data_IF_532373666217
#
_entry.id   IF_532373666217
#
_cell.length_a   1.000
_cell.length_b   1.000
_cell.length_c   1.000
_cell.angle_alpha   90.00
_cell.angle_beta   90.00
_cell.angle_gamma   90.00
#
_symmetry.space_group_name_H-M   'P 1'
#
loop_
_entity.id
_entity.type
_entity.pdbx_description
1 polymer ?
#
# COMPACT_ATOMS: atom_id res chain seq x y z
N UNK A 1 40.58 0.51 -19.21
CA UNK A 1 40.43 -1.08 -18.44
C UNK A 1 40.07 -0.71 -16.81
N UNK A 2 40.84 -0.06 -16.48
CA UNK A 2 41.01 0.74 -14.77
C UNK A 2 39.13 0.65 -14.72
N UNK A 3 38.85 1.66 -15.31
CA UNK A 3 37.11 1.82 -15.20
C UNK A 3 36.34 0.78 -15.22
N UNK A 4 36.24 -0.12 -15.84
CA UNK A 4 35.91 -1.62 -16.15
C UNK A 4 35.84 -2.28 -14.83
N UNK A 5 37.19 -2.08 -14.38
CA UNK A 5 37.14 -2.89 -13.06
C UNK A 5 36.77 -2.54 -12.00
N UNK A 6 37.06 -0.96 -11.58
CA UNK A 6 36.09 -0.33 -10.85
C UNK A 6 34.49 -0.49 -10.74
N UNK A 7 34.31 -0.76 -11.93
CA UNK A 7 32.66 -0.82 -11.97
C UNK A 7 31.90 -2.18 -11.67
N UNK A 8 32.97 -3.24 -11.61
CA UNK A 8 32.73 -4.58 -11.50
C UNK A 8 32.67 -4.78 -10.26
N UNK A 9 33.76 -4.32 -9.34
CA UNK A 9 34.16 -4.15 -7.95
C UNK A 9 32.90 -3.60 -7.02
N UNK A 10 32.37 -2.23 -7.44
CA UNK A 10 31.78 -1.28 -7.09
C UNK A 10 30.05 -2.28 -7.05
N UNK A 11 30.01 -2.91 -8.29
CA UNK A 11 28.80 -4.01 -8.39
C UNK A 11 28.95 -5.04 -7.74
N UNK A 12 29.78 -5.68 -7.06
CA UNK A 12 30.02 -6.70 -6.35
C UNK A 12 29.81 -6.15 -4.88
N UNK A 13 30.18 -5.06 -4.21
CA UNK A 13 30.17 -4.54 -2.95
C UNK A 13 28.44 -4.25 -3.05
N UNK A 14 28.33 -3.64 -4.11
CA UNK A 14 26.27 -3.45 -4.00
C UNK A 14 25.61 -4.25 -4.09
N UNK A 15 25.76 -5.76 -4.62
CA UNK A 15 25.34 -6.73 -4.44
C UNK A 15 25.11 -7.59 -3.32
N UNK A 16 26.25 -7.12 -2.75
CA UNK A 16 26.57 -8.31 -1.52
C UNK A 16 25.76 -7.10 -0.37
N UNK A 17 25.73 -5.90 0.06
CA UNK A 17 25.10 -5.44 0.84
C UNK A 17 23.38 -4.59 0.56
N UNK A 18 23.36 -4.89 -0.61
CA UNK A 18 21.62 -5.13 -0.99
C UNK A 18 21.29 -6.46 -0.68
N UNK A 19 22.26 -7.26 -1.10
CA UNK A 19 21.74 -9.20 -0.25
C UNK A 19 21.47 -9.11 1.10
N UNK A 20 22.03 -8.49 2.23
CA UNK A 20 22.14 -8.56 3.07
C UNK A 20 21.25 -7.68 3.95
N UNK A 21 20.17 -6.73 2.80
CA UNK A 21 18.88 -5.63 3.23
C UNK A 21 17.29 -6.60 2.74
N UNK A 22 17.44 -8.14 1.63
CA UNK A 22 16.30 -8.58 1.63
C UNK A 22 15.77 -9.35 2.46
N UNK A 23 14.49 -9.46 2.78
CA UNK A 23 13.82 -9.83 3.48
C UNK A 23 13.19 -11.45 3.36
N UNK A 24 13.18 -12.29 4.07
CA UNK A 24 12.62 -13.28 3.44
C UNK A 24 11.26 -13.41 3.53
N UNK A 25 10.58 -13.64 2.83
CA UNK A 25 9.22 -13.19 3.00
C UNK A 25 7.89 -13.87 3.83
N UNK A 26 8.83 -15.26 4.58
CA UNK A 26 8.38 -15.69 5.55
C UNK A 26 9.25 -15.84 7.07
N UNK A 27 9.78 -14.14 6.97
CA UNK A 27 10.49 -14.10 8.39
C UNK A 27 9.81 -13.60 9.15
N UNK A 28 9.78 -13.26 10.95
CA UNK A 28 9.11 -12.63 11.80
C UNK A 28 8.95 -11.10 11.48
N UNK A 29 10.30 -10.19 10.44
CA UNK A 29 10.38 -8.94 10.56
C UNK A 29 9.08 -8.76 9.54
N UNK A 30 8.89 -9.49 8.07
CA UNK A 30 8.05 -9.11 7.28
C UNK A 30 6.83 -9.67 7.72
N UNK A 31 6.80 -10.55 8.74
CA UNK A 31 5.05 -10.78 9.01
C UNK A 31 4.41 -9.89 9.93
N UNK A 32 5.69 -9.35 10.80
CA UNK A 32 4.96 -8.21 11.91
C UNK A 32 4.91 -6.81 11.17
N UNK A 33 5.52 -6.80 9.71
CA UNK A 33 5.15 -5.68 8.81
C UNK A 33 3.77 -5.53 8.11
N UNK A 34 3.66 -7.11 7.77
CA UNK A 34 2.73 -7.15 7.11
C UNK A 34 1.39 -7.34 8.40
N UNK A 35 1.63 -7.40 9.71
CA UNK A 35 0.32 -7.56 10.57
C UNK A 35 0.15 -5.80 10.76
N UNK A 36 1.17 -4.79 10.72
CA UNK A 36 0.72 -3.39 10.88
C UNK A 36 0.19 -2.29 9.63
N UNK A 37 0.31 -3.01 8.24
CA UNK A 37 -0.26 -2.75 7.17
C UNK A 37 -1.61 -3.28 7.16
N UNK A 38 -2.16 -4.57 7.98
CA UNK A 38 -3.28 -5.13 8.25
C UNK A 38 -4.32 -4.23 8.98
N UNK A 39 -3.61 -4.02 10.25
CA UNK A 39 -4.31 -2.69 11.02
C UNK A 39 -4.30 -1.23 10.71
N UNK A 40 -3.42 -0.86 9.73
CA UNK A 40 -3.86 -0.08 8.60
C UNK A 40 -4.83 -0.11 7.90
N UNK A 41 -5.10 -0.85 7.11
CA UNK A 41 -6.12 -1.36 6.41
C UNK A 41 -7.20 -1.73 6.69
N UNK A 42 -6.85 -2.00 8.02
CA UNK A 42 -8.59 -2.17 9.01
C UNK A 42 -9.42 -1.06 9.35
N UNK A 43 -8.25 -0.21 9.59
CA UNK A 43 -8.90 1.16 10.19
C UNK A 43 -9.67 1.93 8.36
N UNK A 44 -8.44 1.36 7.30
CA UNK A 44 -9.33 2.23 6.13
C UNK A 44 -10.13 1.72 5.97
N UNK A 45 -10.95 0.39 6.19
CA UNK A 45 -12.18 -0.44 5.71
C UNK A 45 -13.61 0.29 6.13
N UNK A 46 -12.73 0.38 7.77
CA UNK A 46 -14.17 1.30 8.51
C UNK A 46 -14.38 2.48 8.23
N UNK A 47 -13.49 3.42 8.44
CA UNK A 47 -13.15 4.92 8.66
C UNK A 47 -13.27 5.67 6.96
N UNK A 48 -13.12 4.78 5.93
CA UNK A 48 -13.55 5.65 4.47
C UNK A 48 -15.28 5.21 4.52
N UNK A 49 -15.68 4.34 4.69
CA UNK A 49 -17.12 4.42 4.59
C UNK A 49 -17.66 5.36 5.45
N UNK A 50 -17.43 5.24 7.27
CA UNK A 50 -18.12 6.51 8.00
C UNK A 50 -17.65 7.56 7.25
N UNK A 51 -16.67 8.12 7.24
CA UNK A 51 -16.34 9.30 6.68
C UNK A 51 -17.24 9.76 5.42
N UNK A 52 -17.32 8.80 4.24
CA UNK A 52 -17.98 9.07 3.44
C UNK A 52 -19.45 9.53 3.56
N UNK A 53 -20.26 8.66 4.70
CA UNK A 53 -21.83 9.04 5.15
C UNK A 53 -22.08 9.80 5.79
N UNK A 54 -21.53 10.15 7.00
CA UNK A 54 -21.33 10.77 7.98
C UNK A 54 -20.97 12.29 7.78
N UNK A 55 -19.72 12.49 7.19
CA UNK A 55 -19.09 13.85 6.69
C UNK A 55 -18.61 14.51 8.21
N UNK A 56 -17.98 13.60 9.20
CA UNK A 56 -17.96 14.55 10.26
C UNK A 56 -16.61 15.24 10.22
N UNK A 57 -16.18 15.98 11.27
CA UNK A 57 -15.71 17.21 10.97
C UNK A 57 -13.92 16.37 11.13
N UNK A 58 -13.13 16.96 10.36
CA UNK A 58 -11.53 16.37 10.62
C UNK A 58 -11.06 16.98 12.21
N UNK A 59 -10.13 15.91 12.70
CA UNK A 59 -9.34 15.93 14.05
C UNK A 59 -8.17 16.06 13.54
N UNK A 60 -7.67 16.22 14.89
CA UNK A 60 -6.31 15.68 14.91
C UNK A 60 -5.78 14.34 14.68
N UNK A 61 -6.56 13.56 15.55
CA UNK A 61 -6.13 12.03 15.02
C UNK A 61 -6.28 12.02 13.53
N UNK A 62 -7.69 11.90 12.89
CA UNK A 62 -7.94 11.58 11.50
C UNK A 62 -6.80 12.68 10.65
N UNK A 63 -5.88 13.64 10.78
CA UNK A 63 -4.89 13.86 10.04
C UNK A 63 -3.59 13.04 10.90
N UNK A 64 -3.38 12.98 11.92
CA UNK A 64 -2.59 12.03 11.72
C UNK A 64 -2.76 10.60 11.73
N UNK A 65 -3.26 9.96 11.31
CA UNK A 65 -4.01 8.71 11.17
C UNK A 65 -3.25 8.90 9.27
N UNK A 66 -3.75 9.86 8.66
CA UNK A 66 -3.24 10.32 6.83
C UNK A 66 -2.23 10.15 7.01
N UNK A 67 -1.41 10.90 7.77
CA UNK A 67 0.19 11.03 7.60
C UNK A 67 0.71 9.34 8.17
N UNK A 68 0.34 8.62 9.10
CA UNK A 68 0.67 7.67 9.04
C UNK A 68 0.70 6.74 8.13
N UNK A 69 -0.85 6.27 7.99
CA UNK A 69 -0.99 5.85 6.73
C UNK A 69 -0.15 5.94 5.66
N UNK A 70 -0.06 7.28 4.78
CA UNK A 70 0.59 7.68 3.91
C UNK A 70 2.13 7.31 4.14
N UNK A 71 2.62 7.45 4.81
CA UNK A 71 4.22 7.04 5.20
C UNK A 71 4.35 5.57 5.57
N UNK A 72 3.46 4.70 6.05
CA UNK A 72 3.53 3.09 5.99
C UNK A 72 3.54 2.86 4.42
N UNK A 73 2.57 3.00 3.98
CA UNK A 73 2.36 2.50 2.18
C UNK A 73 3.10 3.50 1.06
N UNK A 74 4.00 4.13 1.90
CA UNK A 74 4.98 4.57 0.67
C UNK A 74 6.80 4.21 1.09
N UNK A 75 6.59 3.56 2.66
CA UNK A 75 7.80 2.70 2.57
C UNK A 75 7.59 1.23 2.66
N UNK A 76 6.49 0.69 2.27
CA UNK A 76 5.68 -1.05 2.35
C UNK A 76 6.13 -0.90 0.81
N UNK A 77 5.95 0.16 -0.42
CA UNK A 77 6.30 0.23 -1.54
C UNK A 77 8.18 -0.37 -1.73
N UNK A 78 8.49 0.33 -0.69
CA UNK A 78 9.91 0.11 -0.95
C UNK A 78 10.52 -1.08 0.08
N UNK A 79 9.65 -1.11 0.93
CA UNK A 79 9.75 -3.26 1.34
C UNK A 79 9.44 -3.97 0.57
N UNK A 80 8.35 -3.86 -0.23
CA UNK A 80 7.87 -5.10 -1.45
C UNK A 80 9.30 -5.17 -2.24
N UNK A 81 10.22 -4.07 -2.75
CA UNK A 81 11.06 -4.13 -3.59
C UNK A 81 12.83 -4.87 -2.56
N UNK A 82 11.95 -4.75 -1.66
CA UNK A 82 13.36 -5.94 -0.64
C UNK A 82 12.83 -6.71 -0.44
N UNK A 83 11.52 -7.76 -0.56
CA UNK A 83 11.18 -8.69 -0.28
C UNK A 83 11.10 -10.00 -0.96
N UNK A 84 11.61 -11.42 -0.70
CA UNK A 84 11.52 -12.06 -1.53
C UNK A 84 10.25 -12.65 -2.11
N UNK A 85 10.13 -13.50 -2.86
CA UNK A 85 8.86 -13.77 -3.35
C UNK A 85 9.33 -15.43 -4.21
N UNK A 86 8.13 -16.18 -3.46
CA UNK A 86 7.93 -17.61 -4.50
C UNK A 86 7.53 -17.95 -5.20
N UNK A 87 8.28 -18.79 -6.07
CA UNK A 87 7.95 -18.86 -7.19
C UNK A 87 7.92 -20.44 -7.42
N UNK A 88 6.66 -21.40 -7.81
CA UNK A 88 7.06 -22.96 -7.85
C UNK A 88 7.67 -23.32 -6.89
N UNK A 89 7.60 -23.09 -5.31
CA UNK A 89 8.15 -23.60 -4.06
C UNK A 89 9.41 -23.01 -3.73
N UNK A 90 9.85 -22.53 -4.52
CA UNK A 90 11.48 -22.21 -4.71
C UNK A 90 11.45 -20.40 -4.24
N UNK A 91 11.93 -19.90 -2.99
CA UNK A 91 12.42 -18.83 -2.19
C UNK A 91 13.18 -18.01 -3.49
N UNK A 92 13.11 -17.03 -4.27
CA UNK A 92 13.73 -15.96 -4.85
C UNK A 92 14.36 -14.91 -4.19
N UNK A 93 15.70 -14.95 -3.51
CA UNK A 93 15.86 -13.74 -3.15
C UNK A 93 17.26 -13.22 -3.76
N UNK A 94 16.85 -13.20 -4.75
CA UNK A 94 17.80 -12.01 -5.65
C UNK A 94 17.33 -10.59 -6.34
N UNK A 95 17.62 -10.10 -5.62
CA UNK A 95 17.24 -8.73 -5.88
C UNK A 95 16.99 -7.87 -6.97
N UNK A 96 17.48 -8.48 -8.13
CA UNK A 96 17.52 -7.46 -9.60
C UNK A 96 16.15 -8.49 -10.25
N UNK A 97 15.66 -9.80 -9.71
CA UNK A 97 14.71 -10.71 -10.33
C UNK A 97 13.16 -9.70 -9.07
N UNK A 98 13.62 -9.78 -7.54
CA UNK A 98 12.63 -9.11 -6.79
C UNK A 98 11.95 -7.73 -7.51
N UNK A 99 13.37 -6.64 -7.77
CA UNK A 99 12.72 -5.46 -8.32
C UNK A 99 12.38 -5.78 -9.73
N UNK A 100 12.67 -6.27 -10.70
CA UNK A 100 11.84 -6.41 -12.23
C UNK A 100 10.52 -6.81 -12.09
N UNK A 101 10.62 -8.25 -10.82
CA UNK A 101 9.04 -8.70 -10.93
C UNK A 101 8.16 -7.68 -10.49
N UNK A 102 8.39 -6.93 -9.01
CA UNK A 102 7.79 -5.73 -8.73
C UNK A 102 7.79 -4.74 -9.59
N UNK A 103 8.46 -4.24 -10.21
CA UNK A 103 8.06 -2.71 -10.92
C UNK A 103 7.28 -3.30 -12.24
N UNK A 104 7.16 -4.84 -12.66
CA UNK A 104 6.01 -4.89 -13.82
C UNK A 104 4.61 -5.39 -13.29
N UNK A 105 4.96 -5.99 -12.12
CA UNK A 105 3.18 -6.06 -11.44
C UNK A 105 2.67 -5.55 -10.65
N UNK A 106 3.31 -4.29 -9.77
CA UNK A 106 2.07 -4.15 -8.82
C UNK A 106 2.71 -2.36 -8.69
N UNK A 107 3.95 -2.19 -9.07
CA UNK A 107 4.81 -0.44 -8.76
C UNK A 107 4.05 0.29 -9.66
N UNK A 108 3.64 -0.29 -10.55
CA UNK A 108 2.20 0.76 -11.42
C UNK A 108 1.59 1.22 -10.88
N UNK A 109 0.62 0.00 -10.05
CA UNK A 109 -0.53 0.53 -9.34
C UNK A 109 -0.29 0.79 -8.00
N UNK A 110 0.75 0.43 -7.57
CA UNK A 110 0.98 1.45 -6.29
C UNK A 110 1.55 2.83 -6.12
N UNK A 111 2.42 3.35 -7.30
CA UNK A 111 2.49 4.55 -7.34
C UNK A 111 1.60 5.32 -7.94
N UNK A 112 0.65 4.93 -8.82
CA UNK A 112 -0.62 5.57 -8.77
C UNK A 112 -1.30 6.13 -7.84
N UNK A 113 -1.40 4.67 -6.68
CA UNK A 113 -2.26 5.11 -6.03
C UNK A 113 -2.05 5.98 -4.06
N UNK A 114 -0.51 5.56 -4.45
CA UNK A 114 0.32 6.82 -3.43
C UNK A 114 0.73 8.29 -4.21
N UNK A 115 0.68 7.78 -5.14
CA UNK A 115 1.11 9.26 -6.26
C UNK A 115 -0.25 10.34 -5.85
N UNK A 116 -1.80 9.81 -6.30
CA UNK A 116 -2.89 10.35 -6.21
C UNK A 116 -2.71 11.02 -4.38
N UNK A 117 -2.72 9.68 -3.46
CA UNK A 117 -2.90 10.42 -2.17
C UNK A 117 -1.51 11.44 -2.00
N UNK A 118 -0.06 11.74 -2.36
CA UNK A 118 0.59 12.90 -2.17
C UNK A 118 0.12 13.83 -3.09
N UNK A 119 -0.21 13.95 -4.13
CA UNK A 119 -1.08 15.27 -5.14
C UNK A 119 -2.28 15.94 -4.23
N UNK A 120 -3.18 14.92 -3.62
CA UNK A 120 -4.34 14.95 -2.82
C UNK A 120 -3.45 16.25 -1.35
N UNK A 121 -2.20 15.53 -0.61
CA UNK A 121 -2.23 16.17 0.71
C UNK A 121 -1.44 17.39 -0.09
N UNK A 122 -0.81 17.43 -0.95
CA UNK A 122 -0.22 18.84 -1.20
C UNK A 122 -1.17 20.19 -1.96
N UNK A 123 -2.27 19.37 -2.91
CA UNK A 123 -3.79 20.57 -3.08
C UNK A 123 -3.97 20.79 -1.70
N UNK A 124 -4.25 20.36 -0.74
CA UNK A 124 -5.02 20.53 0.62
C UNK A 124 -4.07 21.55 1.39
N UNK A 125 -2.79 21.48 1.40
CA UNK A 125 -2.01 21.55 2.58
C UNK A 125 -1.68 23.43 2.03
N UNK A 126 -1.75 23.20 0.79
CA UNK A 126 -1.45 24.98 -0.24
C UNK A 126 -2.69 25.60 -0.10
N UNK A 127 -4.02 25.28 0.48
CA UNK A 127 -5.33 26.09 0.09
C UNK A 127 -5.59 26.89 1.57
N UNK A 128 -4.74 26.73 2.72
CA UNK A 128 -5.06 27.74 3.90
C UNK A 128 -4.99 28.97 3.57
N UNK A 129 -4.81 29.77 2.25
CA UNK A 129 -5.03 31.16 2.14
C UNK A 129 -5.95 31.25 0.96
N UNK A 130 -7.78 30.66 1.38
CA UNK A 130 -8.41 31.35 0.90
C UNK A 130 -9.88 30.52 -0.04
N UNK A 131 -10.77 29.79 0.04
CA UNK A 131 -11.95 29.86 -0.61
C UNK A 131 -12.71 28.31 -0.29
N UNK A 132 -13.57 28.29 0.53
CA UNK A 132 -14.54 27.28 1.35
C UNK A 132 -15.49 26.96 0.49
N UNK A 133 -15.19 27.40 -1.14
CA UNK A 133 -16.17 26.96 -2.23
C UNK A 133 -15.44 26.37 -2.96
N UNK A 134 -14.31 25.73 -2.84
CA UNK A 134 -13.77 24.66 -3.73
C UNK A 134 -13.59 23.11 -3.01
N UNK A 135 -14.02 23.55 -1.45
CA UNK A 135 -13.96 22.49 -0.35
C UNK A 135 -14.94 20.91 -0.39
N UNK A 136 -15.83 21.26 -1.24
CA UNK A 136 -16.95 20.77 -1.48
C UNK A 136 -16.93 19.79 -2.69
N UNK A 137 -16.20 20.35 -3.52
CA UNK A 137 -15.48 19.78 -4.58
C UNK A 137 -14.57 18.33 -4.83
N UNK A 138 -13.70 18.99 -3.90
CA UNK A 138 -12.36 18.43 -3.71
C UNK A 138 -12.72 17.15 -2.49
N UNK A 139 -13.68 17.26 -1.57
CA UNK A 139 -13.59 16.35 -0.46
C UNK A 139 -14.22 15.10 -1.22
N UNK A 140 -15.21 15.31 -2.48
CA UNK A 140 -15.90 14.48 -3.14
C UNK A 140 -14.59 13.31 -4.22
N UNK A 141 -13.75 14.29 -4.25
CA UNK A 141 -12.37 13.61 -5.37
C UNK A 141 -11.56 13.38 -4.39
N UNK A 142 -11.66 13.53 -2.94
CA UNK A 142 -11.35 12.77 -1.60
C UNK A 142 -11.96 11.18 -1.32
N UNK A 143 -12.90 11.51 -1.46
CA UNK A 143 -13.79 9.77 -0.97
C UNK A 143 -13.15 8.47 -2.40
N UNK A 144 -13.11 9.54 -3.42
CA UNK A 144 -12.86 8.30 -4.48
C UNK A 144 -11.31 7.37 -4.17
N UNK A 145 -10.37 8.80 -4.09
CA UNK A 145 -8.99 8.52 -4.17
C UNK A 145 -9.03 7.69 -2.47
N UNK A 146 -9.59 7.74 -1.68
CA UNK A 146 -9.23 6.99 -0.59
C UNK A 146 -9.83 5.72 -0.74
N UNK A 147 -10.96 5.45 -1.50
CA UNK A 147 -11.57 4.51 -1.67
C UNK A 147 -11.08 3.43 -2.60
N UNK A 148 -10.27 4.24 -3.60
CA UNK A 148 -9.17 3.15 -4.55
C UNK A 148 -7.92 2.70 -3.47
N UNK A 149 -7.86 3.10 -2.29
CA UNK A 149 -6.50 2.64 -1.54
C UNK A 149 -7.27 1.02 -1.03
N UNK A 150 -7.65 1.05 -1.15
CA UNK A 150 -8.87 -0.47 -0.67
C UNK A 150 -8.40 -1.26 -1.72
N UNK A 151 -8.23 -1.38 -2.86
CA UNK A 151 -7.39 -1.89 -4.03
C UNK A 151 -6.49 -2.95 -2.79
N UNK A 152 -5.83 -2.23 -2.30
CA UNK A 152 -4.45 -3.14 -1.28
C UNK A 152 -4.41 -4.14 -1.02
N UNK A 153 -6.26 -4.26 -0.45
CA UNK A 153 -6.67 -5.85 -0.11
C UNK A 153 -6.51 -6.98 -1.13
N UNK A 154 -5.94 -6.61 -2.59
CA UNK A 154 -5.88 -7.83 -3.21
C UNK A 154 -4.56 -8.49 -3.05
N UNK A 155 -3.50 -7.07 -2.49
CA UNK A 155 -1.96 -7.62 -2.33
C UNK A 155 -2.17 -8.56 -1.27
N UNK A 156 -3.26 -8.13 -0.46
CA UNK A 156 -3.01 -9.00 1.31
C UNK A 156 -3.44 -10.51 0.73
N UNK A 157 -4.60 -10.84 -0.36
CA UNK A 157 -4.73 -12.07 -0.84
C UNK A 157 -3.64 -12.50 -1.49
N UNK A 158 -2.69 -12.29 -2.09
CA UNK A 158 -1.68 -12.72 -2.61
C UNK A 158 -0.76 -12.89 -1.24
N UNK A 159 -0.52 -12.47 -0.33
CA UNK A 159 0.27 -12.47 0.66
C UNK A 159 -0.59 -14.03 1.38
N UNK A 160 -1.95 -14.17 1.56
CA UNK A 160 -2.49 -15.03 2.37
C UNK A 160 -2.62 -16.07 1.21
N UNK A 161 -2.42 -15.83 0.12
CA UNK A 161 -2.73 -17.44 -0.58
C UNK A 161 -1.40 -18.17 -0.71
N UNK A 162 -0.15 -17.92 0.31
CA UNK A 162 0.76 -18.64 0.43
C UNK A 162 0.95 -19.59 1.73
N UNK A 163 -0.30 -18.75 2.59
CA UNK A 163 -1.39 -19.16 4.00
C UNK A 163 -2.40 -20.27 4.20
N UNK A 164 -2.76 -20.08 2.67
CA UNK A 164 -3.94 -20.05 2.41
C UNK A 164 -4.29 -21.67 1.87
N UNK A 165 -3.26 -22.44 1.90
CA UNK A 165 -3.97 -24.14 1.90
C UNK A 165 -4.86 -24.82 2.95
N UNK A 166 -4.93 -23.71 3.88
CA UNK A 166 -6.43 -24.57 5.05
C UNK A 166 -7.33 -23.12 5.35
N UNK A 167 -7.53 -21.93 4.85
CA UNK A 167 -8.86 -21.20 5.01
C UNK A 167 -9.86 -21.03 4.35
N UNK A 168 -10.08 -21.37 2.97
CA UNK A 168 -10.58 -20.79 1.63
C UNK A 168 -11.40 -20.49 1.04
N UNK A 169 -12.82 -20.51 2.03
CA UNK A 169 -14.02 -20.37 1.58
C UNK A 169 -14.55 -19.14 2.33
N UNK A 170 -14.40 -18.87 3.76
CA UNK A 170 -14.94 -17.70 5.16
C UNK A 170 -14.45 -16.88 4.60
N UNK A 171 -12.65 -16.69 4.65
CA UNK A 171 -12.11 -15.28 4.45
C UNK A 171 -12.49 -14.27 3.31
N UNK A 172 -12.89 -15.04 1.99
CA UNK A 172 -12.62 -14.62 0.94
C UNK A 172 -14.16 -14.31 0.68
N UNK A 173 -15.67 -15.13 1.10
CA UNK A 173 -16.86 -14.49 1.31
C UNK A 173 -16.88 -13.46 1.74
N UNK A 174 -16.00 -13.15 3.23
CA UNK A 174 -15.78 -12.06 4.29
C UNK A 174 -15.59 -10.84 3.29
N UNK A 175 -14.15 -10.88 2.90
CA UNK A 175 -13.87 -9.62 2.18
C UNK A 175 -15.00 -9.23 1.07
N UNK A 176 -15.28 -10.20 0.50
CA UNK A 176 -16.24 -9.86 -0.56
C UNK A 176 -17.61 -9.04 -0.11
N UNK A 177 -17.93 -9.64 1.12
CA UNK A 177 -19.12 -8.91 2.12
C UNK A 177 -19.11 -7.75 2.34
N UNK A 178 -17.51 -7.22 2.88
CA UNK A 178 -17.46 -5.90 3.24
C UNK A 178 -17.08 -4.81 2.25
N UNK A 179 -16.19 -5.72 1.03
CA UNK A 179 -16.50 -4.63 -0.15
C UNK A 179 -17.71 -4.29 -1.10
N UNK A 180 -18.60 -5.27 -0.76
CA UNK A 180 -19.89 -5.01 -1.54
C UNK A 180 -20.59 -4.10 -0.24
N UNK A 181 -20.69 -3.81 1.12
CA UNK A 181 -21.12 -3.45 1.99
C UNK A 181 -20.21 -1.61 1.57
N UNK A 182 -19.65 -1.43 1.64
CA UNK A 182 -18.57 0.13 1.31
C UNK A 182 -19.07 0.49 -0.18
N UNK A 183 -18.71 -0.54 -1.59
CA UNK A 183 -19.36 -0.30 -2.45
C UNK A 183 -20.79 0.64 -2.23
N UNK A 184 -22.14 -0.23 -1.71
CA UNK A 184 -23.37 0.31 -1.43
C UNK A 184 -23.29 1.44 -0.57
N UNK A 185 -22.42 1.58 0.59
CA UNK A 185 -22.70 3.07 0.92
C UNK A 185 -22.26 4.13 0.05
N UNK A 186 -21.23 3.92 -0.67
CA UNK A 186 -20.51 5.21 -0.96
C UNK A 186 -21.42 5.06 -1.82
N UNK A 187 -22.27 4.18 -3.14
CA UNK A 187 -23.29 4.68 -3.88
C UNK A 187 -24.69 5.62 -3.72
N UNK A 188 -24.82 4.38 -2.38
CA UNK A 188 -26.45 5.44 -1.71
C UNK A 188 -26.08 6.86 -1.13
N UNK A 189 -24.98 7.33 -0.58
CA UNK A 189 -24.66 8.59 -0.25
C UNK A 189 -24.48 8.80 -1.85
N UNK A 190 -24.47 9.22 -2.82
CA UNK A 190 -24.01 10.27 -3.88
C UNK A 190 -25.55 10.35 -4.57
#
# INVERSE_FOLDING_TARGET
KTESVMRDDVNVYIVRCLSKMIMHPSSLKRLLWDVIGFTFLSYDIVHIPFASAFEPPETTFTETMTWLTLAFWSMDMIASMMTGFQKGGITVMVHKQIIMRYMTTWFPLDAFIIGLDWAMVLVYGENNAGEAIRQGRSLRMLRYVRTVRLIRLFKLKKLFHEIQDHLNTELLSTVFSILKTVIGLVVANH
#
